data_IF_471309830201
#
_entry.id   IF_471309830201
#
_cell.length_a   1.000
_cell.length_b   1.000
_cell.length_c   1.000
_cell.angle_alpha   90.00
_cell.angle_beta   90.00
_cell.angle_gamma   90.00
#
_symmetry.space_group_name_H-M   'P 1'
#
loop_
_entity.id
_entity.type
_entity.pdbx_description
1 polymer ?
#
# COMPACT_ATOMS: atom_id res chain seq x y z
N UNK A 1 6.22 -1.97 1.77
CA UNK A 1 7.16 -2.40 1.13
C UNK A 1 7.33 -4.11 0.57
N UNK A 2 7.16 -4.30 2.40
CA UNK A 2 7.55 -6.08 2.35
C UNK A 2 6.19 -6.69 1.23
N UNK A 3 4.97 -6.45 1.49
CA UNK A 3 4.09 -7.13 1.00
C UNK A 3 3.96 -6.88 -0.48
N UNK A 4 4.30 -5.58 -0.67
CA UNK A 4 4.99 -5.54 -2.36
C UNK A 4 6.32 -6.92 -2.72
N UNK A 5 7.19 -6.66 -2.12
CA UNK A 5 8.35 -7.82 -2.11
C UNK A 5 7.98 -9.12 -2.09
N UNK A 6 6.72 -9.09 -1.42
CA UNK A 6 6.39 -11.07 -1.14
C UNK A 6 5.71 -11.24 -2.74
N UNK A 7 4.60 -10.21 -3.14
CA UNK A 7 3.88 -10.55 -4.47
C UNK A 7 4.62 -10.31 -4.98
N UNK A 8 5.83 -9.40 -5.73
CA UNK A 8 6.63 -9.63 -6.59
C UNK A 8 7.80 -10.64 -7.02
N UNK A 9 7.83 -11.52 -5.81
CA UNK A 9 8.72 -12.49 -5.92
C UNK A 9 7.61 -13.75 -6.52
N UNK A 10 6.44 -13.08 -7.13
CA UNK A 10 5.63 -14.52 -8.14
C UNK A 10 5.68 -14.17 -9.04
N UNK A 11 5.83 -15.54 -9.79
CA UNK A 11 6.42 -15.13 -11.77
C UNK A 11 5.31 -14.11 -12.30
N UNK A 12 4.29 -14.55 -12.09
CA UNK A 12 3.41 -13.12 -12.45
C UNK A 12 3.23 -11.91 -12.28
N UNK A 13 3.64 -11.85 -11.39
CA UNK A 13 3.58 -9.99 -10.45
C UNK A 13 4.72 -9.77 -10.81
N UNK A 14 4.22 -8.22 -11.22
CA UNK A 14 5.76 -6.99 -11.32
C UNK A 14 4.94 -6.00 -10.08
N UNK A 15 6.19 -4.85 -9.79
CA UNK A 15 5.93 -4.44 -8.82
C UNK A 15 6.48 -3.05 -9.52
N UNK A 16 5.14 -1.99 -9.45
CA UNK A 16 5.74 -0.83 -9.73
C UNK A 16 6.03 0.37 -8.64
N UNK A 17 6.30 0.09 -7.39
CA UNK A 17 7.11 0.57 -6.64
C UNK A 17 5.89 1.60 -5.99
N UNK A 18 6.27 2.87 -5.49
CA UNK A 18 5.92 3.94 -5.31
C UNK A 18 5.29 4.56 -6.90
N UNK A 19 4.21 4.33 -6.88
CA UNK A 19 4.14 4.98 -8.00
C UNK A 19 2.76 5.69 -7.97
N UNK A 20 2.98 7.64 -8.60
CA UNK A 20 1.78 8.57 -8.14
C UNK A 20 0.27 8.71 -9.19
N UNK A 21 0.12 7.56 -9.86
CA UNK A 21 -0.96 7.12 -10.74
C UNK A 21 -2.01 7.85 -10.26
N UNK A 22 -2.36 7.28 -8.96
CA UNK A 22 -3.59 7.78 -8.31
C UNK A 22 -3.97 9.06 -7.62
N UNK A 23 -2.75 9.15 -6.73
CA UNK A 23 -2.19 10.41 -6.41
C UNK A 23 -2.56 11.95 -7.85
N UNK A 24 -2.03 11.66 -8.50
CA UNK A 24 -1.75 12.74 -10.16
C UNK A 24 -3.52 12.85 -10.85
N UNK A 25 -3.99 11.73 -10.50
CA UNK A 25 -5.55 11.49 -11.07
C UNK A 25 -6.75 12.10 -9.59
N UNK A 26 -6.19 11.78 -8.29
CA UNK A 26 -6.89 11.89 -7.21
C UNK A 26 -7.14 14.12 -7.42
N UNK A 27 -6.01 14.61 -7.58
CA UNK A 27 -5.51 15.63 -7.70
C UNK A 27 -6.75 16.90 -8.51
N UNK A 28 -6.43 15.73 -9.93
CA UNK A 28 -7.56 16.19 -11.19
C UNK A 28 -8.86 15.88 -10.71
N UNK A 29 -9.72 14.98 -10.26
CA UNK A 29 -10.78 15.30 -9.28
C UNK A 29 -10.84 16.15 -8.98
N UNK A 30 -9.84 16.60 -7.69
CA UNK A 30 -10.39 17.38 -6.75
C UNK A 30 -10.12 18.89 -7.11
N UNK A 31 -9.29 19.20 -8.21
CA UNK A 31 -9.42 20.59 -8.46
C UNK A 31 -10.21 21.12 -9.85
N UNK A 32 -10.36 20.03 -10.53
CA UNK A 32 -10.96 20.36 -11.65
C UNK A 32 -12.73 20.97 -11.06
N UNK A 33 -13.43 21.86 -11.63
CA UNK A 33 -14.62 21.65 -11.26
C UNK A 33 -15.96 21.70 -11.91
N UNK A 34 -15.23 21.32 -13.68
CA UNK A 34 -15.47 20.81 -14.41
C UNK A 34 -16.01 18.99 -14.33
N UNK A 35 -15.72 18.68 -13.15
CA UNK A 35 -16.08 17.18 -12.58
C UNK A 35 -17.35 16.93 -11.95
N UNK A 36 -18.28 16.72 -12.90
CA UNK A 36 -19.53 17.40 -11.62
C UNK A 36 -19.95 16.29 -11.52
N UNK A 37 -19.78 14.71 -12.04
CA UNK A 37 -19.83 13.68 -12.07
C UNK A 37 -18.75 12.22 -12.10
N UNK A 38 -18.63 11.95 -11.03
CA UNK A 38 -17.73 10.61 -10.58
C UNK A 38 -18.13 9.19 -11.28
N UNK A 39 -19.11 9.10 -11.55
CA UNK A 39 -20.07 8.32 -12.23
C UNK A 39 -20.03 8.59 -13.84
N UNK A 40 -19.48 9.34 -14.54
CA UNK A 40 -19.81 9.24 -15.91
C UNK A 40 -18.37 7.88 -16.32
N UNK A 41 -19.46 7.44 -17.40
CA UNK A 41 -18.53 6.20 -17.90
C UNK A 41 -17.30 6.21 -18.82
N UNK A 42 -17.00 7.97 -19.56
CA UNK A 42 -16.18 8.48 -20.36
C UNK A 42 -15.27 8.72 -19.99
N UNK A 43 -15.41 9.35 -18.42
CA UNK A 43 -14.29 10.27 -17.55
C UNK A 43 -13.61 8.94 -17.03
N UNK A 44 -14.65 7.85 -16.55
CA UNK A 44 -14.00 6.76 -15.26
C UNK A 44 -13.00 5.95 -16.78
N UNK A 45 -13.58 5.89 -18.10
CA UNK A 45 -12.71 5.42 -18.66
C UNK A 45 -11.20 6.16 -19.55
N UNK A 46 -11.37 7.49 -19.54
CA UNK A 46 -10.22 8.34 -19.69
C UNK A 46 -9.31 8.26 -18.48
N UNK A 47 -9.52 7.92 -16.86
CA UNK A 47 -9.03 8.13 -16.17
C UNK A 47 -8.21 6.86 -16.03
N UNK A 48 -8.99 5.79 -16.49
CA UNK A 48 -8.37 4.32 -16.82
C UNK A 48 -7.12 4.59 -17.36
N UNK A 49 -7.46 5.08 -18.47
CA UNK A 49 -6.44 4.73 -19.78
C UNK A 49 -5.16 5.36 -19.51
N UNK A 50 -5.18 7.10 -18.56
CA UNK A 50 -4.14 7.70 -18.13
C UNK A 50 -3.44 7.14 -17.25
N UNK A 51 -4.40 6.58 -16.38
CA UNK A 51 -3.49 5.20 -15.04
C UNK A 51 -2.43 3.79 -16.23
N UNK A 52 -3.30 3.61 -17.08
CA UNK A 52 -2.51 2.12 -18.07
C UNK A 52 -1.55 2.66 -18.48
N UNK A 53 -1.59 4.19 -19.23
CA UNK A 53 -0.54 4.83 -19.93
C UNK A 53 0.62 5.15 -19.18
N UNK A 54 0.74 5.15 -18.02
CA UNK A 54 1.91 5.21 -17.05
C UNK A 54 2.67 4.36 -16.55
N UNK A 55 1.54 3.05 -16.21
CA UNK A 55 2.41 2.18 -15.74
C UNK A 55 3.94 1.35 -16.62
N UNK A 56 4.23 0.66 -15.93
CA UNK A 56 5.65 0.47 -16.75
C UNK A 56 5.09 -0.77 -17.33
N UNK A 57 6.22 -0.76 -18.74
CA UNK A 57 6.12 -1.65 -19.29
C UNK A 57 6.28 -3.09 -18.77
N UNK A 58 5.71 -4.13 -18.94
CA UNK A 58 5.62 -5.54 -18.47
C UNK A 58 6.01 -6.40 -19.47
N UNK A 59 6.69 -7.44 -19.53
CA UNK A 59 6.68 -8.81 -19.89
C UNK A 59 4.82 -9.38 -20.49
N UNK A 60 4.64 -10.51 -21.03
CA UNK A 60 3.43 -10.76 -21.21
C UNK A 60 3.24 -11.74 -20.22
N UNK A 61 4.10 -12.81 -19.79
CA UNK A 61 3.95 -13.59 -18.97
C UNK A 61 3.07 -12.81 -17.38
N UNK A 62 3.64 -11.44 -17.30
CA UNK A 62 3.33 -10.79 -16.52
C UNK A 62 1.71 -10.51 -16.06
N UNK A 63 0.62 -10.56 -15.52
CA UNK A 63 -0.38 -10.69 -15.36
C UNK A 63 -1.13 -9.78 -14.68
N UNK A 64 -0.43 -9.55 -13.60
CA UNK A 64 -0.86 -8.31 -12.10
C UNK A 64 0.26 -7.68 -11.91
N UNK A 65 0.25 -6.08 -11.75
CA UNK A 65 1.08 -5.52 -11.95
C UNK A 65 0.34 -4.91 -9.85
N UNK A 66 1.54 -4.80 -8.84
CA UNK A 66 1.37 -3.43 -7.81
C UNK A 66 1.11 -2.37 -7.63
N UNK A 67 0.53 -1.98 -7.32
CA UNK A 67 0.83 -0.28 -7.09
C UNK A 67 1.16 0.20 -5.41
N UNK A 68 2.54 0.06 -5.13
CA UNK A 68 2.22 0.14 -3.45
C UNK A 68 2.95 1.85 -3.31
N UNK A 69 1.74 3.05 -3.07
CA UNK A 69 1.72 4.29 -2.52
C UNK A 69 1.11 4.11 -1.62
N UNK A 70 1.74 4.39 -0.81
CA UNK A 70 0.88 4.55 1.40
C UNK A 70 -0.13 5.36 0.95
N UNK A 71 -0.40 6.81 0.47
CA UNK A 71 -1.46 7.75 0.02
C UNK A 71 -2.61 6.82 -0.69
N UNK A 72 -2.35 6.08 -1.06
CA UNK A 72 -3.40 5.18 -1.78
C UNK A 72 -5.18 4.82 -0.97
N UNK A 73 -4.86 5.09 -0.21
CA UNK A 73 -5.85 5.06 0.64
C UNK A 73 -6.71 5.87 1.06
N UNK A 74 -6.46 6.94 0.21
CA UNK A 74 -7.21 8.27 -0.04
C UNK A 74 -7.97 8.03 -1.47
N UNK A 75 -7.46 7.08 -1.96
CA UNK A 75 -8.46 6.95 -3.57
C UNK A 75 -9.22 5.66 -3.82
N UNK A 76 -9.25 5.14 -2.53
CA UNK A 76 -9.80 3.26 -2.73
C UNK A 76 -11.41 4.00 -3.85
N UNK A 77 -12.21 4.61 -3.45
CA UNK A 77 -13.17 4.86 -3.99
C UNK A 77 -12.86 5.26 -5.81
N UNK A 78 -11.92 5.55 -5.59
CA UNK A 78 -11.50 6.09 -7.45
C UNK A 78 -10.78 4.63 -7.93
N UNK A 79 -10.01 3.99 -7.22
CA UNK A 79 -9.22 2.48 -7.59
C UNK A 79 -10.52 1.77 -7.96
N UNK A 80 -11.27 1.97 -7.21
CA UNK A 80 -12.60 0.76 -7.43
C UNK A 80 -13.45 0.93 -8.83
N UNK A 81 -13.51 1.92 -9.05
CA UNK A 81 -14.55 2.74 -9.84
C UNK A 81 -13.65 2.76 -11.37
N UNK A 82 -12.12 2.74 -11.27
CA UNK A 82 -11.31 2.72 -12.19
C UNK A 82 -11.31 1.22 -12.84
N UNK A 83 -11.22 0.45 -11.65
CA UNK A 83 -10.43 -0.87 -12.08
C UNK A 83 -11.43 -1.72 -10.48
N UNK A 84 -12.36 -2.23 -11.10
CA UNK A 84 -13.41 -3.13 -10.26
C UNK A 84 -12.96 -4.09 -9.61
N UNK A 85 -11.84 -4.85 -10.54
CA UNK A 85 -11.31 -5.90 -10.43
C UNK A 85 -10.07 -5.95 -9.28
N UNK A 86 -9.91 -4.89 -9.13
CA UNK A 86 -8.33 -4.33 -8.37
C UNK A 86 -8.86 -5.02 -6.77
N UNK A 87 -7.55 -5.89 -6.06
CA UNK A 87 -7.34 -5.91 -5.14
C UNK A 87 -6.61 -4.99 -4.06
N UNK A 88 -7.33 -4.33 -3.07
CA UNK A 88 -7.14 -3.06 -2.51
C UNK A 88 -6.15 -5.00 -0.64
N UNK A 89 -5.00 -3.96 -0.82
CA UNK A 89 -4.33 -4.87 0.66
C UNK A 89 -4.45 -3.47 1.44
N UNK A 90 -4.79 -3.46 2.35
CA UNK A 90 -4.47 -2.62 3.54
C UNK A 90 -3.31 -3.24 4.73
N UNK A 91 -2.11 -3.06 5.01
CA UNK A 91 -1.00 -3.59 5.62
C UNK A 91 -1.85 -2.33 7.20
N UNK A 92 -2.18 -3.23 8.05
CA UNK A 92 -2.30 -2.60 9.37
C UNK A 92 -1.34 -3.21 10.35
N UNK A 93 -0.52 -2.12 10.99
CA UNK A 93 0.56 -2.56 11.93
C UNK A 93 0.30 -1.85 13.43
N UNK A 94 0.73 -2.43 14.41
CA UNK A 94 0.74 -1.51 15.96
C UNK A 94 0.47 0.00 15.75
N UNK A 95 -0.07 0.70 16.08
CA UNK A 95 -0.72 1.80 15.85
C UNK A 95 0.25 2.72 16.61
N UNK A 96 1.40 2.41 17.77
CA UNK A 96 2.09 3.25 18.17
C UNK A 96 3.33 3.02 17.75
N UNK A 97 3.78 1.83 16.80
CA UNK A 97 4.96 1.78 16.18
C UNK A 97 4.91 2.24 15.34
N UNK A 98 3.37 2.69 14.24
CA UNK A 98 2.96 3.24 13.02
C UNK A 98 3.89 4.46 13.25
N UNK A 99 2.91 5.29 13.94
CA UNK A 99 3.42 6.35 14.60
C UNK A 99 4.79 7.05 15.02
N UNK A 100 5.41 6.26 15.75
CA UNK A 100 6.61 6.25 16.18
C UNK A 100 7.49 6.22 15.10
N UNK A 101 7.27 5.37 13.96
CA UNK A 101 8.38 5.21 12.62
C UNK A 101 7.84 5.95 12.03
N UNK A 102 6.97 6.92 11.94
CA UNK A 102 6.88 7.85 10.82
C UNK A 102 7.37 9.33 11.94
N UNK A 103 7.09 9.21 12.59
CA UNK A 103 8.42 10.57 13.43
C UNK A 103 9.73 10.39 13.63
N UNK A 104 10.66 9.06 13.46
CA UNK A 104 11.50 8.82 13.44
C UNK A 104 12.36 8.22 12.21
N UNK A 105 11.07 8.57 11.39
CA UNK A 105 12.02 8.55 9.74
C UNK A 105 11.96 10.06 9.02
N UNK A 106 12.83 10.54 8.44
CA UNK A 106 13.35 11.97 7.65
C UNK A 106 12.77 11.59 6.60
N UNK A 107 11.80 12.26 5.92
CA UNK A 107 11.10 12.38 4.83
C UNK A 107 11.27 13.64 4.21
N UNK A 108 12.42 13.13 2.84
CA UNK A 108 12.88 14.45 1.93
C UNK A 108 11.66 14.48 1.08
N UNK A 109 11.48 16.01 1.18
CA UNK A 109 10.47 16.67 0.09
C UNK A 109 9.10 16.84 1.03
N UNK A 110 8.22 17.95 0.68
CA UNK A 110 6.88 18.33 0.58
C UNK A 110 5.76 16.91 1.02
N UNK A 111 5.13 17.48 1.51
CA UNK A 111 3.75 16.14 1.27
C UNK A 111 3.39 15.77 2.64
N UNK A 112 5.01 15.71 3.73
CA UNK A 112 4.67 15.16 4.81
C UNK A 112 4.67 15.86 6.14
N UNK A 113 5.08 16.91 6.18
CA UNK A 113 4.62 17.94 7.53
C UNK A 113 4.49 17.27 8.90
N UNK A 114 3.14 16.69 8.39
CA UNK A 114 2.72 15.93 9.90
C UNK A 114 3.81 15.30 10.35
N UNK A 115 4.46 14.70 9.60
CA UNK A 115 5.51 13.69 10.03
C UNK A 115 6.82 13.95 11.43
N UNK A 116 6.12 15.70 11.77
CA UNK A 116 7.40 16.20 12.60
C UNK A 116 7.07 16.69 13.73
N UNK A 117 5.49 16.09 13.84
CA UNK A 117 4.90 16.46 15.09
C UNK A 117 4.03 15.30 15.70
N UNK A 118 4.23 14.80 16.87
CA UNK A 118 3.23 13.67 17.41
C UNK A 118 1.75 13.75 17.23
N UNK A 119 1.15 14.91 17.88
CA UNK A 119 0.06 14.97 17.96
C UNK A 119 -0.45 15.36 16.03
N UNK A 120 -0.04 15.86 15.41
CA UNK A 120 -0.22 15.83 13.84
C UNK A 120 -0.30 14.31 13.09
N UNK A 121 0.72 13.81 14.19
CA UNK A 121 0.86 12.20 13.24
C UNK A 121 -0.34 11.53 13.98
N UNK A 122 -0.74 12.00 15.46
CA UNK A 122 -2.03 10.88 15.49
C UNK A 122 -3.26 11.37 15.23
N UNK A 123 -3.53 13.06 15.16
CA UNK A 123 -4.75 13.03 14.29
C UNK A 123 -4.67 12.45 12.94
N UNK A 124 -3.38 12.58 11.76
CA UNK A 124 -3.61 12.13 10.61
C UNK A 124 -4.00 10.68 10.70
N UNK A 125 -3.65 9.52 11.93
CA UNK A 125 -3.97 8.46 11.91
C UNK A 125 -5.18 7.83 12.18
N UNK A 126 -6.43 9.15 12.84
CA UNK A 126 -6.90 8.90 13.31
C UNK A 126 -7.93 9.35 12.39
N UNK A 127 -7.80 10.16 11.54
CA UNK A 127 -8.16 10.16 9.66
C UNK A 127 -8.13 9.21 8.80
N UNK A 128 -6.94 8.57 8.93
CA UNK A 128 -6.85 7.07 8.09
C UNK A 128 -7.71 6.15 8.72
N UNK A 129 -7.82 6.03 10.21
CA UNK A 129 -9.03 5.11 10.56
C UNK A 129 -10.23 5.23 9.99
N UNK A 130 -10.69 6.30 10.13
CA UNK A 130 -11.83 6.76 10.18
C UNK A 130 -12.27 7.08 8.53
N UNK A 131 -11.51 6.96 7.64
CA UNK A 131 -11.38 6.75 6.42
C UNK A 131 -11.56 5.62 5.80
N UNK A 132 -10.70 4.34 6.39
CA UNK A 132 -10.71 3.16 6.53
C UNK A 132 -11.78 2.71 6.84
N UNK A 133 -12.69 3.11 7.61
CA UNK A 133 -13.73 2.43 8.68
C UNK A 133 -15.06 2.52 7.38
N UNK A 134 -14.92 4.09 6.40
CA UNK A 134 -16.01 4.50 6.03
C UNK A 134 -15.49 3.54 4.30
N UNK A 135 -14.54 3.57 4.15
CA UNK A 135 -14.37 2.14 2.67
C UNK A 135 -14.43 1.04 2.74
N UNK A 136 -14.60 0.45 4.05
CA UNK A 136 -14.86 -0.94 4.34
C UNK A 136 -16.79 -1.20 4.87
N UNK A 137 -17.20 -0.08 4.69
CA UNK A 137 -18.54 0.12 5.06
C UNK A 137 -18.97 0.41 3.03
N UNK A 138 -18.63 1.27 2.31
CA UNK A 138 -18.81 1.58 1.13
C UNK A 138 -18.60 0.26 0.22
N UNK A 139 -17.45 -0.70 0.63
CA UNK A 139 -16.98 -1.76 -0.25
C UNK A 139 -16.52 -2.98 0.87
N UNK A 140 -18.23 -3.78 1.24
CA UNK A 140 -17.67 -4.73 1.93
C UNK A 140 -16.85 -5.96 1.15
N UNK A 141 -16.11 -6.48 1.73
CA UNK A 141 -15.31 -7.89 1.68
C UNK A 141 -14.25 -7.15 -0.07
N UNK A 142 -13.90 -6.27 -0.26
CA UNK A 142 -13.25 -5.56 -1.03
C UNK A 142 -11.77 -5.25 -0.70
N UNK A 143 -11.47 -4.93 0.63
CA UNK A 143 -10.06 -4.87 1.29
C UNK A 143 -9.89 -5.83 2.03
N UNK A 144 -9.02 -6.53 1.75
CA UNK A 144 -8.04 -7.81 2.25
C UNK A 144 -6.76 -6.67 4.04
N UNK A 145 -7.35 -6.99 4.80
CA UNK A 145 -6.84 -6.37 5.96
C UNK A 145 -5.92 -7.39 6.36
N UNK A 146 -4.27 -6.80 6.20
CA UNK A 146 -3.42 -7.77 6.23
C UNK A 146 -2.42 -7.17 7.37
N UNK A 147 -2.63 -7.97 8.57
CA UNK A 147 -1.62 -7.71 9.88
C UNK A 147 -0.41 -8.47 9.53
N UNK A 148 0.36 -7.07 10.01
CA UNK A 148 1.81 -7.21 10.03
C UNK A 148 2.40 -8.07 11.34
N UNK A 149 2.29 -7.58 12.02
CA UNK A 149 2.73 -8.83 13.56
C UNK A 149 1.74 -9.89 13.76
N UNK A 150 0.97 -10.52 12.26
CA UNK A 150 0.79 -11.59 12.13
C UNK A 150 1.28 -12.22 10.69
N UNK A 151 1.82 -11.53 10.06
CA UNK A 151 2.32 -11.86 9.01
C UNK A 151 4.27 -11.86 9.20
N UNK A 152 4.51 -11.21 10.45
CA UNK A 152 6.02 -11.50 10.76
C UNK A 152 5.99 -12.45 11.56
N UNK A 153 5.25 -12.89 12.47
CA UNK A 153 5.59 -14.21 13.26
C UNK A 153 4.94 -15.33 12.76
N UNK A 154 3.65 -15.45 11.61
CA UNK A 154 3.87 -16.95 10.72
C UNK A 154 3.46 -16.71 9.32
N UNK A 155 4.80 -16.39 9.15
CA UNK A 155 5.11 -15.86 7.52
C UNK A 155 4.01 -16.45 6.74
N UNK A 156 4.09 -18.05 6.32
CA UNK A 156 4.00 -19.33 5.90
C UNK A 156 2.26 -19.17 5.51
N UNK A 157 1.40 -18.64 6.60
CA UNK A 157 0.27 -18.96 7.02
C UNK A 157 -0.94 -17.50 6.18
N UNK A 158 0.07 -16.22 6.42
CA UNK A 158 -0.50 -14.72 5.97
C UNK A 158 -0.07 -14.94 4.43
N UNK A 159 1.02 -15.49 4.32
CA UNK A 159 1.80 -15.42 2.94
C UNK A 159 0.44 -15.81 2.11
N UNK A 160 0.32 -17.32 2.07
CA UNK A 160 -0.55 -18.08 1.70
C UNK A 160 -2.43 -17.54 1.55
N UNK A 161 -2.79 -17.01 2.68
CA UNK A 161 -3.87 -16.12 2.87
C UNK A 161 -3.95 -15.15 1.78
N UNK A 162 -2.54 -14.27 1.51
CA UNK A 162 -2.53 -12.96 1.23
C UNK A 162 -2.74 -13.22 -0.53
N UNK A 163 -1.78 -14.62 -1.34
CA UNK A 163 -1.99 -15.10 -2.37
C UNK A 163 -3.47 -15.51 -2.79
N UNK A 164 -4.06 -16.24 -2.05
CA UNK A 164 -4.87 -17.11 -2.22
C UNK A 164 -5.99 -15.01 -2.48
N UNK A 165 -6.54 -14.56 -1.78
CA UNK A 165 -7.24 -13.35 -1.91
C UNK A 165 -6.60 -12.72 -3.22
N UNK A 166 -5.17 -12.63 -4.08
CA UNK A 166 -4.93 -12.26 -5.12
C UNK A 166 -5.51 -12.94 -6.35
N UNK A 167 -5.58 -14.28 -5.76
CA UNK A 167 -6.19 -14.81 -6.95
C UNK A 167 -4.97 -15.41 -7.49
N UNK A 168 -3.76 -15.64 -6.83
CA UNK A 168 -1.86 -16.05 -7.25
C UNK A 168 -2.38 -17.34 -6.82
N UNK A 169 -1.55 -18.41 -7.51
CA UNK A 169 -1.25 -19.83 -7.39
C UNK A 169 0.02 -19.21 -6.06
N UNK A 170 0.04 -20.56 -4.97
CA UNK A 170 1.21 -20.80 -4.40
C UNK A 170 2.65 -20.54 -5.12
N UNK A 171 3.64 -19.86 -5.05
CA UNK A 171 4.80 -20.25 -4.97
C UNK A 171 5.79 -19.91 -3.89
N UNK A 172 6.79 -21.00 -3.70
CA UNK A 172 8.04 -20.89 -3.21
C UNK A 172 8.67 -19.37 -2.95
N UNK A 173 8.57 -19.12 -3.86
CA UNK A 173 9.72 -17.31 -4.04
C UNK A 173 9.20 -16.71 -3.26
N UNK A 174 8.05 -16.90 -3.18
CA UNK A 174 6.78 -15.59 -2.22
C UNK A 174 7.25 -15.90 -0.54
N UNK A 175 7.71 -16.83 -0.34
CA UNK A 175 7.82 -17.35 0.97
C UNK A 175 9.54 -16.71 1.78
N UNK A 176 10.12 -16.16 0.81
CA UNK A 176 11.60 -15.77 0.40
C UNK A 176 11.62 -14.29 0.16
N UNK A 177 10.95 -13.37 0.32
CA UNK A 177 11.14 -12.48 -0.54
C UNK A 177 12.57 -11.40 -0.32
N UNK A 178 13.36 -12.24 0.52
CA UNK A 178 14.76 -10.98 0.91
C UNK A 178 15.55 -11.42 -0.37
N UNK A 179 15.20 -12.39 -1.03
CA UNK A 179 15.89 -13.40 -2.13
C UNK A 179 15.61 -12.32 -3.44
N UNK A 180 14.06 -12.03 -3.60
CA UNK A 180 13.87 -11.01 -4.67
C UNK A 180 14.84 -9.68 -4.70
N UNK A 181 15.26 -9.85 -6.18
CA UNK A 181 16.56 -8.80 -6.80
C UNK A 181 15.77 -7.29 -7.38
N UNK A 182 14.41 -7.31 -6.97
CA UNK A 182 14.35 -5.96 -7.60
C UNK A 182 14.77 -4.81 -7.02
N UNK A 183 14.62 -3.61 -7.37
CA UNK A 183 15.19 -2.55 -7.07
C UNK A 183 14.12 -2.24 -5.87
N UNK A 184 14.58 -1.96 -4.85
CA UNK A 184 13.58 -0.78 -3.80
C UNK A 184 13.79 0.30 -3.87
N UNK A 185 12.80 1.30 -3.79
CA UNK A 185 13.25 3.11 -3.60
C UNK A 185 12.54 3.50 -2.56
N UNK A 186 12.68 2.91 -1.27
CA UNK A 186 11.71 3.02 0.05
C UNK A 186 12.43 3.47 1.19
N UNK A 187 12.31 4.21 1.97
CA UNK A 187 12.60 4.54 3.19
C UNK A 187 13.26 2.93 4.25
N UNK A 188 11.83 2.03 3.49
CA UNK A 188 12.30 0.49 3.76
C UNK A 188 13.16 -0.75 3.30
N UNK A 189 14.03 0.26 2.42
CA UNK A 189 14.81 -0.76 1.49
C UNK A 189 16.07 -2.04 2.09
N UNK A 190 16.51 -0.94 3.30
CA UNK A 190 17.04 -2.26 3.74
C UNK A 190 16.73 -3.77 4.56
N UNK A 191 15.42 -2.92 5.67
CA UNK A 191 14.67 -4.20 6.14
C UNK A 191 14.31 -5.13 5.03
N UNK A 192 13.22 -4.58 3.83
CA UNK A 192 13.06 -5.55 2.63
C UNK A 192 14.22 -6.38 2.14
N UNK A 193 15.50 -6.38 2.34
CA UNK A 193 16.08 -7.27 2.06
C UNK A 193 16.55 -8.68 2.90
N UNK A 194 16.36 -8.43 4.38
CA UNK A 194 16.19 -9.13 5.24
C UNK A 194 14.85 -10.09 5.10
N UNK A 195 15.47 -11.11 6.20
CA UNK A 195 14.54 -12.43 6.38
C UNK A 195 13.72 -11.34 7.23
N UNK A 196 12.28 -12.26 6.44
CA UNK A 196 10.76 -12.20 7.52
C UNK A 196 11.23 -12.13 9.16
N UNK A 197 11.26 -11.07 9.67
CA UNK A 197 11.66 -11.01 11.43
C UNK A 197 10.53 -10.74 12.01
N UNK A 198 9.99 -11.13 13.53
CA UNK A 198 9.07 -10.63 14.37
C UNK A 198 10.14 -9.64 14.86
N UNK A 199 9.03 -8.67 15.62
CA UNK A 199 9.75 -7.79 17.18
C UNK A 199 9.76 -6.16 16.10
N UNK A 200 10.04 -5.84 15.01
CA UNK A 200 10.31 -4.11 14.85
C UNK A 200 9.04 -3.47 15.46
N UNK A 201 7.77 -4.06 15.86
CA UNK A 201 6.51 -3.43 16.44
C UNK A 201 6.42 -2.96 18.26
N UNK A 202 7.61 -3.77 18.29
CA UNK A 202 8.32 -3.18 19.60
C UNK A 202 9.33 -2.09 20.20
N UNK A 203 10.38 -1.92 19.03
CA UNK A 203 11.41 -1.08 19.18
C UNK A 203 10.83 0.51 20.37
N UNK A 204 9.49 1.15 19.81
CA UNK A 204 8.95 2.22 20.03
C UNK A 204 9.28 1.89 21.95
N UNK A 205 9.30 0.96 22.33
CA UNK A 205 9.33 0.58 24.08
C UNK A 205 10.51 1.01 24.12
N UNK A 206 11.22 1.28 23.64
CA UNK A 206 12.80 1.57 24.03
C UNK A 206 12.82 2.74 24.50
N UNK A 207 12.00 3.88 23.75
CA UNK A 207 11.65 5.30 23.66
C UNK A 207 10.40 6.13 24.61
N UNK A 208 9.33 5.00 25.23
CA UNK A 208 8.48 4.74 25.71
C UNK A 208 8.31 6.23 26.78
N UNK A 209 9.28 6.75 27.27
CA UNK A 209 9.31 8.10 28.31
C UNK A 209 9.36 8.83 27.07
N UNK A 210 9.59 8.96 25.98
CA UNK A 210 9.90 10.51 25.04
C UNK A 210 8.35 10.32 24.02
N UNK A 211 7.37 9.23 24.30
CA UNK A 211 5.78 9.09 23.56
C UNK A 211 4.88 9.65 23.91
#
# INVERSE_FOLDING_TARGET
TLTENILSSHSQVCASGEFDGMQNLGDQVLHNETINNINDKDLITKFRQYYLDRLPSVEKEILNITDKMPLNFLWIGLILKCFPSAKIINLQRNPVATCWSIFNTYFPGGGNAYSYDQSDIYDYYNLYLDLMQHWNNIYPNKIFNLDYEMLTKQPEEEIKKLLIYCDLSIQKACFNPHLNKRVINTASSLQARKEIYAGSSSDWRTYKEFI
#
